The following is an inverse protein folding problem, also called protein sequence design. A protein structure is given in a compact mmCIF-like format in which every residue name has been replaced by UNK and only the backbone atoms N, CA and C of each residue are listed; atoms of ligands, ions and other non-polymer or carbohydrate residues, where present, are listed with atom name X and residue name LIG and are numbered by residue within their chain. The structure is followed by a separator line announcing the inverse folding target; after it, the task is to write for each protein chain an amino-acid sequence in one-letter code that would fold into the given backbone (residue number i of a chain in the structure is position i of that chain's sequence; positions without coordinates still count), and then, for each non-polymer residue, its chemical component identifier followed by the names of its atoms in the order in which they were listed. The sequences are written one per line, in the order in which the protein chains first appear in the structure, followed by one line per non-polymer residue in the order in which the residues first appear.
data_IF_896490041805
#
_entry.id   IF_896490041805
#
_cell.length_a   1.000
_cell.length_b   1.000
_cell.length_c   1.000
_cell.angle_alpha   90.00
_cell.angle_beta   90.00
_cell.angle_gamma   90.00
#
_symmetry.space_group_name_H-M   'P 1'
#
loop_
_entity.id
_entity.type
_entity.pdbx_description
1 polymer ?
#
# COMPACT_ATOMS: atom_id res chain seq x y z
N UNK A 1 24.84 -47.74 54.67
CA UNK A 1 25.66 -46.99 54.17
C UNK A 1 25.21 -47.01 53.12
N UNK A 2 24.57 -45.40 52.72
CA UNK A 2 23.66 -45.50 51.65
C UNK A 2 24.60 -44.40 50.06
N UNK A 3 25.01 -45.05 49.45
CA UNK A 3 25.35 -43.80 48.64
C UNK A 3 24.48 -43.35 47.93
N UNK A 4 24.66 -41.80 48.26
CA UNK A 4 24.05 -40.92 47.11
C UNK A 4 24.87 -40.39 45.62
N UNK A 5 24.43 -41.35 44.46
CA UNK A 5 24.97 -41.15 43.34
C UNK A 5 24.31 -39.26 42.79
N UNK A 6 25.83 -39.04 43.11
CA UNK A 6 25.60 -37.58 42.35
C UNK A 6 25.67 -37.47 40.92
N UNK A 7 23.92 -36.82 40.58
CA UNK A 7 24.00 -36.96 39.25
C UNK A 7 25.09 -35.53 38.69
N UNK A 8 26.11 -36.18 38.23
CA UNK A 8 26.46 -34.63 37.14
C UNK A 8 25.31 -33.86 36.29
N UNK A 9 25.70 -32.66 36.62
CA UNK A 9 25.29 -31.66 36.02
C UNK A 9 25.56 -30.84 34.54
N UNK A 10 25.34 -31.67 33.56
CA UNK A 10 25.43 -31.26 32.06
C UNK A 10 25.05 -30.18 32.06
N UNK A 11 26.04 -29.05 32.35
CA UNK A 11 25.53 -27.46 31.83
C UNK A 11 26.02 -27.13 30.61
N UNK A 12 25.40 -25.95 30.15
CA UNK A 12 25.86 -25.97 29.06
C UNK A 12 27.01 -24.85 28.99
N UNK A 13 28.24 -25.13 28.15
CA UNK A 13 29.32 -24.23 28.35
C UNK A 13 29.17 -22.94 27.60
N UNK A 14 30.11 -22.01 28.09
CA UNK A 14 30.47 -20.42 27.61
C UNK A 14 30.64 -20.50 26.13
N UNK A 15 31.51 -21.59 25.68
CA UNK A 15 31.92 -21.72 24.15
C UNK A 15 31.06 -22.89 23.15
N UNK A 16 30.09 -23.02 23.57
CA UNK A 16 28.73 -23.15 22.94
C UNK A 16 28.06 -22.48 22.67
N UNK A 17 27.87 -21.39 23.24
CA UNK A 17 27.23 -20.25 23.34
C UNK A 17 27.76 -18.90 22.60
N UNK A 18 29.07 -19.44 22.65
CA UNK A 18 29.77 -18.09 21.73
C UNK A 18 29.47 -18.86 20.40
N UNK A 19 29.54 -19.64 20.08
CA UNK A 19 29.68 -20.37 18.61
C UNK A 19 28.06 -20.29 18.36
N UNK A 20 26.88 -20.04 18.79
CA UNK A 20 25.72 -20.15 18.58
C UNK A 20 25.51 -18.62 18.32
N UNK A 21 25.91 -17.58 18.94
CA UNK A 21 26.06 -16.20 18.87
C UNK A 21 26.49 -15.60 17.47
N UNK A 22 27.83 -16.33 17.17
CA UNK A 22 28.50 -16.32 15.92
C UNK A 22 27.65 -16.47 14.48
N UNK A 23 26.82 -17.52 14.78
CA UNK A 23 26.30 -17.82 13.93
C UNK A 23 25.06 -17.59 13.24
N UNK A 24 24.28 -17.00 14.44
CA UNK A 24 22.84 -15.89 14.51
C UNK A 24 23.52 -15.05 13.91
N UNK A 25 24.69 -14.32 14.22
CA UNK A 25 24.81 -12.95 13.72
C UNK A 25 25.25 -13.12 12.28
N UNK A 26 25.92 -13.79 11.83
CA UNK A 26 26.25 -14.21 10.52
C UNK A 26 24.76 -14.44 9.66
N UNK A 27 24.19 -15.10 10.15
CA UNK A 27 22.67 -15.36 9.47
C UNK A 27 21.48 -14.03 9.55
N UNK A 28 21.53 -12.70 10.65
CA UNK A 28 20.96 -11.78 10.65
C UNK A 28 21.29 -10.69 10.05
N UNK A 29 22.86 -11.23 9.66
CA UNK A 29 23.34 -9.78 8.85
C UNK A 29 22.77 -9.99 7.55
N UNK A 30 22.40 -10.97 7.04
CA UNK A 30 21.93 -11.42 5.17
C UNK A 30 20.80 -11.11 5.56
N UNK A 31 19.21 -11.84 6.74
CA UNK A 31 18.52 -11.96 6.12
C UNK A 31 17.57 -10.48 6.65
N UNK A 32 18.06 -10.03 7.94
CA UNK A 32 17.60 -9.07 8.07
C UNK A 32 17.44 -7.78 7.03
N UNK A 33 18.25 -7.18 5.99
CA UNK A 33 17.89 -6.91 4.69
C UNK A 33 16.97 -6.90 3.64
N UNK A 34 17.17 -8.55 3.24
CA UNK A 34 16.29 -9.41 2.65
C UNK A 34 14.55 -9.63 3.26
N UNK A 35 14.78 -9.62 4.33
CA UNK A 35 12.90 -9.52 4.71
C UNK A 35 12.85 -7.68 4.77
N UNK A 36 12.99 -7.06 4.94
CA UNK A 36 12.89 -5.36 4.82
C UNK A 36 12.50 -5.00 3.06
N UNK A 37 13.40 -5.61 2.47
CA UNK A 37 13.21 -5.50 1.17
C UNK A 37 11.41 -6.56 0.65
N UNK A 38 11.41 -7.55 0.91
CA UNK A 38 10.87 -8.57 0.99
C UNK A 38 9.34 -7.27 1.54
N UNK A 39 9.20 -7.13 2.78
CA UNK A 39 7.83 -6.66 3.18
C UNK A 39 7.28 -5.12 2.08
N UNK A 40 8.30 -4.71 1.73
CA UNK A 40 8.12 -3.48 0.64
C UNK A 40 7.51 -3.40 -0.34
N UNK A 41 8.07 -5.08 -0.99
CA UNK A 41 7.72 -5.53 -2.36
C UNK A 41 6.11 -6.15 -2.16
N UNK A 42 5.82 -6.41 -0.78
CA UNK A 42 4.36 -6.98 -0.48
C UNK A 42 3.61 -5.67 -0.33
N UNK A 43 3.83 -4.97 0.15
CA UNK A 43 3.50 -3.74 0.37
C UNK A 43 2.96 -2.97 -1.27
N UNK A 44 3.74 -3.28 -1.69
CA UNK A 44 3.78 -2.55 -3.41
C UNK A 44 2.52 -3.72 -4.04
N UNK A 45 2.78 -4.92 -3.77
CA UNK A 45 1.82 -5.93 -4.39
C UNK A 45 0.62 -5.89 -3.89
N UNK A 46 -0.08 -5.08 -2.72
CA UNK A 46 -0.83 -5.15 -2.33
C UNK A 46 -1.79 -3.82 -2.50
N UNK A 47 -0.92 -2.57 -2.90
CA UNK A 47 -1.28 -1.45 -3.25
C UNK A 47 -1.71 -1.45 -4.65
N UNK A 48 -0.88 -2.52 -5.72
CA UNK A 48 -1.83 -2.75 -6.75
C UNK A 48 -2.86 -3.40 -7.06
N UNK A 49 -2.59 -4.70 -6.25
CA UNK A 49 -3.94 -5.56 -6.14
C UNK A 49 -5.37 -4.25 -5.75
N UNK A 50 -4.80 -3.56 -5.08
CA UNK A 50 -6.37 -2.58 -4.24
C UNK A 50 -6.69 -1.57 -5.53
N UNK A 51 -5.84 -1.42 -6.16
CA UNK A 51 -6.12 -0.47 -7.46
C UNK A 51 -6.42 -1.17 -8.65
N UNK A 52 -6.29 -2.45 -8.92
CA UNK A 52 -6.97 -3.00 -9.93
C UNK A 52 -7.85 -3.66 -9.64
N UNK A 53 -8.57 -3.67 -8.30
CA UNK A 53 -9.80 -3.77 -7.78
C UNK A 53 -10.83 -2.79 -7.85
N UNK A 54 -10.35 -1.43 -7.31
CA UNK A 54 -11.10 -0.28 -7.89
C UNK A 54 -11.31 0.13 -9.18
N UNK A 55 -10.18 -0.58 -10.01
CA UNK A 55 -10.47 -0.17 -11.60
C UNK A 55 -11.78 -0.83 -11.83
N UNK A 56 -11.48 -1.96 -11.46
CA UNK A 56 -13.11 -3.10 -11.46
C UNK A 56 -14.27 -2.88 -10.89
N UNK A 57 -14.42 -1.95 -9.78
CA UNK A 57 -15.64 -1.26 -8.97
C UNK A 57 -15.89 -0.15 -9.66
N UNK A 58 -14.79 0.80 -10.12
CA UNK A 58 -15.41 1.73 -10.67
C UNK A 58 -15.54 1.58 -12.34
N UNK A 59 -15.64 0.98 -12.86
CA UNK A 59 -16.03 0.09 -14.40
C UNK A 59 -17.75 -0.12 -14.29
N UNK A 60 -17.95 -0.82 -13.04
CA UNK A 60 -19.03 -1.67 -12.77
C UNK A 60 -19.74 -0.16 -12.56
N UNK A 61 -19.61 0.58 -11.25
CA UNK A 61 -19.80 1.72 -11.04
C UNK A 61 -20.26 2.66 -12.02
N UNK A 62 -19.64 2.91 -13.41
CA UNK A 62 -20.12 3.35 -14.76
C UNK A 62 -20.83 2.69 -15.85
N UNK A 63 -20.96 1.25 -15.92
CA UNK A 63 -22.11 0.14 -16.25
C UNK A 63 -23.46 0.84 -15.63
N UNK A 64 -23.82 1.21 -13.94
CA UNK A 64 -25.08 1.22 -13.64
C UNK A 64 -25.39 3.20 -13.60
N UNK A 65 -24.44 4.00 -13.66
CA UNK A 65 -24.61 5.47 -13.08
C UNK A 65 -24.02 6.45 -14.49
N UNK A 66 -23.42 5.67 -15.53
CA UNK A 66 -22.99 6.03 -16.43
C UNK A 66 -21.77 7.08 -16.60
N UNK A 67 -21.78 7.37 -15.53
CA UNK A 67 -20.74 8.17 -14.87
C UNK A 67 -19.66 7.88 -13.82
N UNK A 68 -18.58 8.17 -13.64
CA UNK A 68 -17.34 7.66 -12.40
C UNK A 68 -17.81 8.91 -11.62
N UNK A 69 -18.90 9.41 -11.62
CA UNK A 69 -18.96 10.53 -10.55
C UNK A 69 -20.15 9.70 -9.65
N UNK A 70 -19.93 10.26 -8.42
CA UNK A 70 -20.83 9.62 -7.13
C UNK A 70 -19.92 7.90 -7.09
N UNK A 71 -19.33 7.51 -7.19
CA UNK A 71 -18.50 6.67 -6.68
C UNK A 71 -17.97 6.56 -5.31
N UNK A 72 -18.27 5.72 -4.59
CA UNK A 72 -17.86 5.34 -3.05
C UNK A 72 -17.07 4.20 -3.56
N UNK A 73 -16.28 4.13 -2.54
CA UNK A 73 -15.02 2.41 -2.39
C UNK A 73 -15.45 1.71 -1.53
N UNK A 74 -15.50 0.47 -1.25
CA UNK A 74 -15.56 0.08 -0.09
C UNK A 74 -14.97 0.09 0.94
N UNK A 75 -15.10 0.38 1.58
CA UNK A 75 -14.48 0.58 3.05
C UNK A 75 -14.14 -0.77 4.16
N UNK A 76 -12.77 -0.71 4.55
CA UNK A 76 -13.36 -1.73 5.73
C UNK A 76 -12.47 -1.22 7.09
N UNK A 77 -13.18 -0.82 7.66
CA UNK A 77 -12.49 -0.24 9.13
C UNK A 77 -11.43 -1.12 9.86
N UNK A 78 -10.98 -0.37 10.81
CA UNK A 78 -9.93 -1.22 11.82
C UNK A 78 -10.44 -2.05 12.77
N UNK A 79 -11.53 -2.11 13.03
CA UNK A 79 -12.91 -2.52 13.60
C UNK A 79 -13.49 -3.95 12.58
N UNK A 80 -13.34 -3.51 11.39
CA UNK A 80 -14.05 -4.39 10.49
C UNK A 80 -15.18 -4.84 9.99
N UNK A 81 -15.63 -3.46 10.66
CA UNK A 81 -16.92 -2.85 9.76
C UNK A 81 -17.05 -2.47 7.96
N UNK A 82 -18.00 -2.50 7.85
CA UNK A 82 -17.62 -2.28 6.25
C UNK A 82 -18.65 -1.47 5.61
N UNK A 83 -17.89 -0.56 4.89
CA UNK A 83 -19.01 0.47 4.22
C UNK A 83 -18.90 1.41 3.36
N UNK A 84 -19.44 2.10 2.93
CA UNK A 84 -19.04 2.92 1.35
C UNK A 84 -18.58 4.28 1.43
N UNK A 85 -17.24 4.81 1.34
CA UNK A 85 -17.10 5.83 1.81
C UNK A 85 -15.01 5.78 1.67
N UNK A 86 -15.42 6.97 1.35
CA UNK A 86 -13.87 7.24 1.46
C UNK A 86 -13.14 7.05 2.69
N UNK A 87 -11.98 6.75 2.85
CA UNK A 87 -11.33 6.79 4.47
C UNK A 87 -10.64 8.02 4.84
N UNK A 88 -10.53 9.39 3.90
CA UNK A 88 -10.39 10.78 4.81
C UNK A 88 -11.83 11.31 3.96
N UNK A 89 -12.30 12.76 5.24
CA UNK A 89 -12.90 13.81 4.58
C UNK A 89 -12.46 14.45 3.20
N UNK A 90 -11.70 14.25 2.99
CA UNK A 90 -11.26 14.97 1.29
C UNK A 90 -11.97 14.29 0.51
N UNK A 91 -12.44 13.13 0.35
CA UNK A 91 -13.56 11.86 -0.44
C UNK A 91 -12.24 12.03 -1.89
N UNK A 92 -11.06 11.41 -1.39
CA UNK A 92 -10.20 11.24 -2.10
C UNK A 92 -9.43 9.65 -2.09
N UNK A 93 -9.04 9.79 -0.22
CA UNK A 93 -8.20 9.16 -0.02
C UNK A 93 -8.76 7.35 0.22
N UNK A 94 -7.82 7.03 -0.18
CA UNK A 94 -8.09 5.39 0.26
C UNK A 94 -6.97 4.39 0.56
N UNK A 95 -6.80 3.91 2.14
CA UNK A 95 -5.49 3.39 2.58
C UNK A 95 -5.69 1.96 2.24
N UNK A 96 -4.44 1.20 2.43
CA UNK A 96 -3.75 0.25 2.05
C UNK A 96 -3.07 -0.28 2.98
N UNK A 97 -3.56 -1.56 3.54
CA UNK A 97 -4.04 -2.87 3.22
C UNK A 97 -5.84 -2.06 3.90
N UNK A 98 -6.96 -2.86 3.40
CA UNK A 98 -7.93 -2.86 3.98
C UNK A 98 -8.16 -2.94 5.44
N UNK A 99 -8.62 -1.41 6.38
CA UNK A 99 -9.15 -1.63 7.60
C UNK A 99 -7.88 -1.06 8.37
N UNK A 100 -7.06 -0.44 7.72
CA UNK A 100 -6.02 0.82 8.08
C UNK A 100 -6.63 1.94 8.08
N UNK A 101 -6.54 2.92 8.47
CA UNK A 101 -6.38 4.09 8.45
C UNK A 101 -5.32 5.06 8.94
N UNK A 102 -5.20 6.22 8.90
CA UNK A 102 -3.69 7.41 9.07
C UNK A 102 -2.30 7.28 9.42
N UNK A 103 -2.81 6.10 10.18
CA UNK A 103 -1.87 6.11 10.98
C UNK A 103 -1.24 4.70 10.93
N UNK A 104 -1.58 3.68 10.19
CA UNK A 104 -0.95 2.30 9.88
C UNK A 104 -0.94 1.59 8.67
N UNK A 105 -1.34 2.97 7.48
CA UNK A 105 -1.39 2.57 6.38
C UNK A 105 0.13 2.16 5.11
N UNK A 106 0.18 0.85 4.78
CA UNK A 106 1.26 0.93 3.86
C UNK A 106 1.40 1.53 2.36
N UNK A 107 0.09 1.93 2.06
CA UNK A 107 0.26 3.27 1.07
C UNK A 107 -1.22 3.80 1.03
N UNK A 108 -1.34 5.17 0.45
CA UNK A 108 -2.59 5.90 0.47
C UNK A 108 -2.81 6.36 -1.09
N UNK A 109 -3.48 5.99 -1.83
CA UNK A 109 -4.51 6.02 -2.69
C UNK A 109 -5.11 7.28 -2.86
N UNK A 110 -4.60 7.91 -3.89
CA UNK A 110 -5.68 8.79 -4.01
C UNK A 110 -6.43 9.05 -5.48
N UNK A 111 -7.87 8.76 -5.41
CA UNK A 111 -9.01 8.41 -6.36
C UNK A 111 -9.09 10.15 -6.71
N UNK A 112 -9.00 10.38 -7.99
CA UNK A 112 -9.74 11.69 -8.49
C UNK A 112 -10.12 11.46 -10.03
N UNK A 113 -10.72 12.42 -10.25
CA UNK A 113 -11.55 12.74 -11.51
C UNK A 113 -10.20 13.15 -13.04
N UNK A 114 -9.65 12.14 -13.74
CA UNK A 114 -8.61 12.53 -14.64
C UNK A 114 -9.11 14.02 -14.95
N UNK A 115 -10.03 14.66 -15.78
CA UNK A 115 -10.13 16.23 -16.35
C UNK A 115 -10.08 17.18 -15.13
N UNK A 116 -10.35 16.91 -14.06
CA UNK A 116 -10.32 18.21 -12.92
C UNK A 116 -9.50 18.06 -12.20
N UNK A 117 -8.86 16.84 -11.42
CA UNK A 117 -8.21 16.94 -10.71
C UNK A 117 -9.20 16.84 -9.36
N UNK A 118 -10.89 16.98 -9.24
CA UNK A 118 -11.49 17.22 -8.10
C UNK A 118 -11.81 15.20 -7.74
N UNK A 119 -12.60 15.32 -6.53
CA UNK A 119 -13.20 13.87 -5.83
C UNK A 119 -14.13 13.56 -6.71
N UNK A 120 -14.22 12.28 -7.11
CA UNK A 120 -15.36 11.60 -7.70
C UNK A 120 -16.59 11.55 -6.69
N UNK A 121 -16.34 11.66 -5.19
CA UNK A 121 -17.73 11.57 -4.21
C UNK A 121 -18.51 12.72 -5.00
N UNK A 122 -19.99 12.20 -4.78
CA UNK A 122 -21.28 13.01 -4.57
C UNK A 122 -21.15 14.35 -4.58
N UNK A 123 -21.04 15.31 -5.60
CA UNK A 123 -21.16 16.81 -5.34
C UNK A 123 -22.38 17.19 -5.08
N UNK A 124 -22.62 18.33 -3.97
CA UNK A 124 -24.08 18.46 -3.30
C UNK A 124 -24.51 20.01 -3.93
N UNK A 125 -23.62 20.23 -5.00
CA UNK A 125 -24.31 20.91 -5.68
C UNK A 125 -23.52 21.34 -7.25
N UNK A 126 -24.47 21.75 -8.05
CA UNK A 126 -23.50 21.51 -9.87
C UNK A 126 -23.18 21.07 -10.38
N UNK A 127 -23.70 21.21 -12.09
CA UNK A 127 -23.22 20.28 -13.15
C UNK A 127 -21.83 20.63 -13.26
N UNK A 128 -20.90 19.20 -13.46
CA UNK A 128 -19.92 19.46 -13.54
C UNK A 128 -19.67 18.90 -14.79
N UNK A 129 -18.49 18.64 -15.50
CA UNK A 129 -17.55 17.60 -16.50
C UNK A 129 -16.75 16.42 -15.77
N UNK A 130 -17.14 16.80 -14.20
CA UNK A 130 -16.11 15.84 -13.66
C UNK A 130 -17.16 13.87 -13.67
N UNK A 131 -16.33 13.37 -13.51
CA UNK A 131 -17.20 11.90 -13.80
C UNK A 131 -16.74 11.07 -15.63
N UNK A 132 -16.03 11.82 -16.06
CA UNK A 132 -15.59 11.25 -17.50
C UNK A 132 -14.84 10.10 -17.36
N UNK A 133 -13.58 10.34 -16.65
CA UNK A 133 -12.27 9.61 -16.49
C UNK A 133 -11.75 9.67 -15.13
N UNK A 134 -10.90 8.96 -14.52
CA UNK A 134 -10.76 8.68 -13.46
C UNK A 134 -8.87 8.44 -13.47
N UNK A 135 -8.06 8.92 -12.08
CA UNK A 135 -6.88 8.40 -12.35
C UNK A 135 -6.65 8.26 -10.55
N UNK A 136 -5.67 7.40 -10.28
CA UNK A 136 -5.64 6.69 -9.21
C UNK A 136 -4.00 7.10 -9.01
N UNK A 137 -3.89 7.21 -7.58
CA UNK A 137 -2.35 7.72 -7.41
C UNK A 137 -1.75 7.50 -5.92
N UNK A 138 -0.83 6.37 -6.25
CA UNK A 138 -0.38 5.24 -4.58
C UNK A 138 0.82 6.03 -4.24
N UNK A 139 0.74 6.57 -3.28
CA UNK A 139 1.86 7.03 -1.91
C UNK A 139 2.73 5.81 -1.16
N UNK A 140 3.46 5.80 -0.60
CA UNK A 140 4.09 4.80 0.45
C UNK A 140 3.52 5.72 1.79
N UNK A 141 3.55 4.95 2.94
CA UNK A 141 3.73 5.67 3.98
C UNK A 141 5.50 5.57 4.26
N UNK A 142 5.78 6.79 5.25
CA UNK A 142 6.88 6.66 5.82
C UNK A 142 7.62 6.08 6.25
N UNK A 143 7.13 4.63 6.46
CA UNK A 143 7.63 3.65 7.09
C UNK A 143 8.03 2.47 5.80
N UNK A 144 8.18 2.75 4.26
CA UNK A 144 8.13 1.98 3.37
C UNK A 144 8.85 3.46 2.15
N UNK A 145 9.77 4.34 2.59
CA UNK A 145 10.34 4.61 2.22
C UNK A 145 10.83 4.55 0.78
N UNK A 146 11.55 3.29 0.98
CA UNK A 146 12.07 2.76 -0.60
C UNK A 146 11.59 2.17 -1.63
N UNK A 147 9.81 2.50 -1.25
CA UNK A 147 8.84 1.69 -2.09
C UNK A 147 8.65 2.52 -3.43
N UNK A 148 7.52 1.91 -4.70
CA UNK A 148 7.85 2.75 -5.74
C UNK A 148 6.32 3.95 -5.37
N UNK A 149 6.06 4.83 -6.06
CA UNK A 149 5.17 5.57 -5.99
C UNK A 149 4.25 4.99 -7.54
N UNK A 150 3.01 4.75 -7.69
CA UNK A 150 2.29 4.11 -8.98
C UNK A 150 0.76 4.76 -8.73
N UNK A 151 1.33 4.90 -10.52
CA UNK A 151 -0.10 5.65 -11.12
C UNK A 151 -0.55 4.71 -12.32
N UNK A 152 -2.37 4.90 -12.20
CA UNK A 152 -2.97 4.21 -12.80
C UNK A 152 -4.26 5.14 -13.62
N UNK A 153 -4.34 5.11 -14.55
CA UNK A 153 -5.32 5.91 -15.50
C UNK A 153 -6.66 5.21 -15.84
N UNK A 154 -8.04 5.53 -16.03
CA UNK A 154 -9.09 4.84 -16.89
C UNK A 154 -8.85 5.16 -18.29
N UNK A 155 -7.55 5.63 -18.80
CA UNK A 155 -6.72 5.97 -20.28
C UNK A 155 -5.96 4.67 -20.68
N UNK A 156 -5.87 3.93 -19.49
CA UNK A 156 -4.72 2.64 -19.69
C UNK A 156 -3.03 3.14 -19.49
N UNK A 157 -3.16 4.13 -18.47
CA UNK A 157 -1.19 4.77 -18.33
C UNK A 157 -1.14 3.98 -16.91
N UNK A 158 -0.32 3.17 -16.88
CA UNK A 158 0.68 2.87 -16.03
C UNK A 158 1.92 2.85 -15.98
N UNK A 159 2.17 3.72 -14.61
CA UNK A 159 3.41 3.94 -14.10
C UNK A 159 3.75 3.89 -12.90
N UNK A 160 5.12 3.46 -12.90
CA UNK A 160 5.93 3.30 -11.34
C UNK A 160 6.95 3.98 -11.58
N UNK A 161 7.43 4.74 -10.14
CA UNK A 161 8.49 5.71 -9.92
C UNK A 161 9.30 5.69 -8.92
N UNK A 162 10.29 5.94 -8.70
CA UNK A 162 10.73 5.86 -7.13
C UNK A 162 10.10 7.20 -5.80
N UNK A 163 10.09 6.41 -4.63
CA UNK A 163 9.53 7.37 -4.24
C UNK A 163 9.91 9.04 -3.90
N UNK A 164 11.59 8.52 -4.11
CA UNK A 164 11.89 10.63 -3.84
C UNK A 164 12.25 10.98 -5.25
N UNK A 165 11.20 10.59 -6.45
CA UNK A 165 10.90 11.20 -7.60
C UNK A 165 9.52 12.47 -7.15
N UNK A 166 9.71 13.30 -7.35
CA UNK A 166 8.52 14.09 -7.95
C UNK A 166 8.19 14.22 -9.17
N UNK A 167 8.44 13.81 -10.17
CA UNK A 167 8.31 13.67 -11.63
C UNK A 167 6.87 13.61 -11.88
N UNK A 168 6.39 12.41 -11.09
CA UNK A 168 5.00 12.28 -11.34
C UNK A 168 4.06 12.34 -9.78
N UNK A 169 3.28 13.09 -10.72
CA UNK A 169 1.84 13.21 -9.34
C UNK A 169 0.39 12.81 -9.59
N UNK A 170 -0.71 13.15 -8.84
CA UNK A 170 -1.79 12.98 -9.12
C UNK A 170 -1.81 13.16 -10.80
N UNK A 171 -1.62 14.69 -10.79
CA UNK A 171 -2.10 15.36 -12.17
C UNK A 171 -1.32 14.97 -13.30
N UNK A 172 -0.34 13.99 -13.22
CA UNK A 172 0.86 13.49 -14.27
C UNK A 172 -0.95 13.06 -15.46
N UNK A 173 -0.16 12.79 -16.79
CA UNK A 173 -0.82 12.56 -17.81
C UNK A 173 -0.23 11.14 -18.55
N UNK A 174 1.47 11.32 -18.10
CA UNK A 174 2.24 10.51 -18.80
C UNK A 174 3.22 9.81 -17.67
N UNK A 175 4.04 9.00 -18.06
CA UNK A 175 5.00 8.15 -16.77
C UNK A 175 6.29 9.18 -17.22
N UNK A 176 6.12 10.30 -17.05
CA UNK A 176 7.39 11.35 -17.05
C UNK A 176 8.79 10.35 -17.91
N UNK A 177 9.45 10.61 -17.08
CA UNK A 177 10.97 10.70 -18.20
C UNK A 177 11.94 9.43 -17.20
N UNK A 178 11.55 9.35 -16.01
CA UNK A 178 12.20 8.29 -14.81
C UNK A 178 11.57 7.06 -14.60
N UNK A 179 10.56 7.22 -14.96
CA UNK A 179 9.02 5.58 -14.50
C UNK A 179 9.27 4.85 -15.80
N UNK A 180 9.04 3.71 -15.28
CA UNK A 180 8.88 2.33 -16.00
C UNK A 180 7.16 2.26 -16.16
N UNK A 181 6.69 1.56 -17.03
CA UNK A 181 5.45 1.24 -17.29
C UNK A 181 5.33 -0.53 -16.49
N UNK A 182 4.15 -0.56 -16.07
CA UNK A 182 4.07 -1.75 -15.14
C UNK A 182 3.06 -2.72 -15.19
#
# INVERSE_FOLDING_TARGET
MNMKALKQQVGFTLIELMIVIMIVAILAAIAVPSYRQFVVRNAESQAQARMQELDIELNRWRASALTYKGFTPKKVASNGDVSYAYDETDNKTIYVPKGSDSTNFHYKITLVDASTGSTLAPASTGYSTAGSSWRMFAEPSSNYSTAHKILISSAGLRCKTKNNDSSITVASTNCGTYSEEW
#
